data_IF_308305845596
#
_entry.id   IF_308305845596
#
_cell.length_a   1.000
_cell.length_b   1.000
_cell.length_c   1.000
_cell.angle_alpha   90.00
_cell.angle_beta   90.00
_cell.angle_gamma   90.00
#
_symmetry.space_group_name_H-M   'P 1'
#
loop_
_entity.id
_entity.type
_entity.pdbx_description
1 polymer ?
#
# COMPACT_ATOMS: atom_id res chain seq x y z
N UNK A 1 27.92 5.48 -20.91
CA UNK A 1 26.88 4.86 -19.66
C UNK A 1 25.31 5.22 -20.00
N UNK A 2 24.71 4.10 -20.34
CA UNK A 2 23.35 4.58 -20.47
C UNK A 2 22.52 3.94 -19.30
N UNK A 3 21.45 4.32 -18.80
CA UNK A 3 20.29 4.02 -17.52
C UNK A 3 19.40 3.47 -18.45
N UNK A 4 18.45 2.37 -17.80
CA UNK A 4 17.26 2.01 -18.59
C UNK A 4 16.65 1.46 -17.45
N UNK A 5 15.36 1.93 -17.64
CA UNK A 5 13.80 1.69 -16.44
C UNK A 5 12.57 1.20 -16.99
N UNK A 6 12.06 0.04 -16.74
CA UNK A 6 10.84 -0.92 -16.73
C UNK A 6 9.73 0.56 -16.37
N UNK A 7 9.25 0.10 -17.30
CA UNK A 7 7.84 1.38 -17.21
C UNK A 7 6.72 0.65 -16.05
N UNK A 8 6.61 1.50 -15.33
CA UNK A 8 5.65 1.55 -14.00
C UNK A 8 6.38 0.89 -12.98
N UNK A 9 7.43 0.36 -13.49
CA UNK A 9 8.74 -0.25 -12.36
C UNK A 9 9.51 0.75 -11.71
N UNK A 10 10.43 0.44 -10.48
CA UNK A 10 11.47 0.65 -9.72
C UNK A 10 12.64 0.47 -10.43
N UNK A 11 12.43 -1.19 -10.83
CA UNK A 11 13.85 -1.31 -11.54
C UNK A 11 14.75 -0.43 -12.49
N UNK A 12 15.72 -0.37 -12.25
CA UNK A 12 16.81 0.07 -12.58
C UNK A 12 17.87 -0.55 -13.38
N UNK A 13 18.29 -0.61 -14.17
CA UNK A 13 19.60 -1.11 -14.71
C UNK A 13 20.58 -0.27 -15.60
N UNK A 14 22.00 -0.15 -14.96
CA UNK A 14 23.02 0.82 -15.90
C UNK A 14 23.87 -0.18 -17.02
N UNK A 15 23.44 0.28 -17.83
CA UNK A 15 24.69 -0.27 -18.91
C UNK A 15 25.94 0.39 -18.70
N UNK A 16 26.70 -0.16 -19.14
CA UNK A 16 28.28 0.29 -19.34
C UNK A 16 28.57 -0.44 -20.34
N UNK A 17 28.36 -0.91 -21.12
CA UNK A 17 28.90 -1.99 -22.73
C UNK A 17 28.46 -1.16 -23.98
N UNK A 18 27.66 -0.46 -23.71
CA UNK A 18 26.91 0.49 -25.19
C UNK A 18 25.57 -0.92 -25.84
N UNK A 19 24.67 -1.34 -24.93
CA UNK A 19 23.95 -2.34 -25.34
C UNK A 19 22.82 -1.98 -25.65
N UNK A 20 21.76 -2.07 -26.76
CA UNK A 20 21.12 -1.80 -27.11
C UNK A 20 19.33 -2.00 -26.02
N UNK A 21 18.75 -1.03 -25.97
CA UNK A 21 17.72 -1.00 -24.74
C UNK A 21 16.87 -2.17 -24.59
N UNK A 22 16.66 -2.82 -24.21
CA UNK A 22 16.07 -4.67 -23.80
C UNK A 22 14.22 -4.03 -23.87
N UNK A 23 14.22 -5.41 -24.51
CA UNK A 23 12.50 -5.33 -24.77
C UNK A 23 11.95 -4.85 -23.31
N UNK A 24 10.96 -3.79 -23.21
CA UNK A 24 10.32 -3.79 -22.16
C UNK A 24 10.71 -3.02 -21.01
N UNK A 25 11.70 -2.18 -21.56
CA UNK A 25 12.99 -0.95 -20.77
C UNK A 25 12.42 -0.29 -21.93
N UNK A 26 13.19 0.76 -21.47
CA UNK A 26 13.42 2.79 -21.97
C UNK A 26 14.65 2.94 -21.26
N UNK A 27 15.39 4.04 -22.56
CA UNK A 27 16.36 4.47 -21.92
C UNK A 27 16.14 5.68 -21.39
N UNK A 28 16.39 5.93 -19.75
CA UNK A 28 16.22 6.88 -19.07
C UNK A 28 17.06 8.00 -19.68
N UNK A 29 16.30 9.72 -19.19
CA UNK A 29 17.14 10.62 -19.25
C UNK A 29 18.18 10.96 -18.28
N UNK A 30 17.95 10.40 -17.05
CA UNK A 30 19.04 10.43 -16.22
C UNK A 30 18.89 9.34 -15.19
N UNK A 31 19.95 8.83 -14.24
CA UNK A 31 19.80 8.45 -13.15
C UNK A 31 18.82 8.38 -12.02
N UNK A 32 18.27 7.28 -11.71
CA UNK A 32 17.11 7.18 -10.37
C UNK A 32 18.06 8.48 -9.68
N UNK A 33 17.30 9.69 -8.71
CA UNK A 33 17.31 10.17 -7.96
C UNK A 33 17.92 9.38 -6.89
N UNK A 34 18.87 9.83 -6.13
CA UNK A 34 19.52 9.18 -4.52
C UNK A 34 19.10 9.97 -3.45
N UNK A 35 18.75 8.69 -2.66
CA UNK A 35 17.62 9.79 -1.06
C UNK A 35 16.97 8.44 -0.30
N UNK A 36 16.25 8.73 0.72
CA UNK A 36 15.17 7.79 1.45
C UNK A 36 14.40 7.44 0.13
N UNK A 37 13.61 7.98 -0.81
CA UNK A 37 12.70 7.95 -1.26
C UNK A 37 13.03 7.59 -3.27
N UNK A 38 14.27 6.61 -3.00
CA UNK A 38 14.98 6.27 -4.31
C UNK A 38 14.24 5.17 -4.42
N UNK A 39 13.36 4.28 -3.67
CA UNK A 39 12.46 3.23 -4.57
C UNK A 39 11.18 3.46 -4.71
N UNK A 40 10.91 4.72 -4.18
CA UNK A 40 9.43 5.24 -4.70
C UNK A 40 9.43 5.75 -6.41
N UNK A 41 10.85 6.10 -6.39
CA UNK A 41 10.74 6.68 -8.32
C UNK A 41 10.53 5.28 -8.80
N UNK A 42 9.06 5.45 -9.86
CA UNK A 42 9.00 4.36 -11.00
C UNK A 42 9.34 5.25 -12.44
N UNK A 43 9.87 4.35 -13.24
CA UNK A 43 10.32 4.96 -14.67
C UNK A 43 9.00 5.44 -15.66
N UNK A 44 8.94 6.00 -16.27
CA UNK A 44 8.01 6.79 -17.12
C UNK A 44 8.52 7.06 -18.42
N UNK A 45 7.13 6.36 -19.05
CA UNK A 45 7.55 6.05 -20.77
C UNK A 45 8.02 7.48 -21.63
N UNK A 46 8.15 9.01 -21.18
CA UNK A 46 9.05 9.76 -21.27
C UNK A 46 10.53 9.42 -20.96
N UNK A 47 10.91 8.63 -20.45
CA UNK A 47 12.37 8.37 -20.15
C UNK A 47 12.81 9.54 -19.15
N UNK A 48 11.80 9.53 -17.83
CA UNK A 48 11.81 10.51 -16.94
C UNK A 48 11.89 9.64 -15.64
N UNK A 49 12.03 9.71 -14.14
CA UNK A 49 12.02 9.49 -13.23
C UNK A 49 10.69 9.78 -12.17
N UNK A 50 9.42 9.64 -12.04
CA UNK A 50 8.78 10.10 -11.11
C UNK A 50 8.06 9.28 -10.19
N UNK A 51 7.93 9.63 -8.56
CA UNK A 51 7.06 8.98 -7.47
C UNK A 51 5.72 9.46 -7.87
N UNK A 52 4.27 8.48 -8.32
CA UNK A 52 2.93 8.79 -8.94
C UNK A 52 2.08 8.33 -7.72
N UNK A 53 0.90 8.90 -8.43
CA UNK A 53 -0.05 8.94 -7.09
C UNK A 53 -0.24 7.13 -6.97
N UNK A 54 0.26 6.33 -7.92
CA UNK A 54 0.07 4.80 -7.64
C UNK A 54 0.95 4.26 -7.23
N UNK A 55 2.43 4.80 -7.35
CA UNK A 55 3.43 4.03 -6.51
C UNK A 55 3.21 4.46 -4.86
N UNK A 56 2.60 5.77 -5.00
CA UNK A 56 2.22 6.26 -3.27
C UNK A 56 1.19 5.02 -2.81
N UNK A 57 0.10 5.20 -3.31
CA UNK A 57 -0.69 4.15 -2.99
C UNK A 57 -0.37 2.55 -3.40
N UNK A 58 0.49 1.78 -4.09
CA UNK A 58 1.08 0.66 -3.44
C UNK A 58 1.63 0.10 -2.93
N UNK A 59 2.63 1.45 -2.59
CA UNK A 59 3.27 1.49 -1.43
C UNK A 59 2.60 1.51 0.33
N UNK A 60 1.50 2.49 0.57
CA UNK A 60 0.54 2.94 1.59
C UNK A 60 0.04 1.27 1.72
N UNK A 61 -0.60 0.65 0.68
CA UNK A 61 -1.29 -0.68 0.74
C UNK A 61 -0.68 -2.04 1.40
N UNK A 62 0.78 -1.83 1.27
CA UNK A 62 1.39 -3.01 2.11
C UNK A 62 0.76 -2.50 4.11
N UNK A 63 0.91 -1.49 4.36
CA UNK A 63 0.65 -0.86 6.03
C UNK A 63 -0.72 -0.54 5.97
N UNK A 64 -1.61 -0.36 5.11
CA UNK A 64 -3.14 -1.01 5.26
C UNK A 64 -3.67 -2.09 5.23
N UNK A 65 -2.86 -3.50 4.88
CA UNK A 65 -2.86 -4.88 4.95
C UNK A 65 -2.45 -5.27 6.35
N UNK A 66 -1.24 -5.03 6.73
CA UNK A 66 -1.06 -4.87 8.14
C UNK A 66 -1.93 -4.66 9.17
N UNK A 67 -2.76 -3.14 8.54
CA UNK A 67 -3.34 -2.83 9.38
C UNK A 67 -4.39 -3.55 9.92
N UNK A 68 -5.02 -3.90 8.57
CA UNK A 68 -6.59 -4.47 8.35
C UNK A 68 -6.22 -6.19 9.01
N UNK A 69 -5.29 -6.63 8.90
CA UNK A 69 -4.88 -8.10 9.77
C UNK A 69 -4.88 -7.91 11.25
N UNK A 70 -4.42 -6.89 11.82
CA UNK A 70 -4.36 -6.63 13.36
C UNK A 70 -6.04 -6.41 14.06
N UNK A 71 -6.50 -5.59 13.19
CA UNK A 71 -7.94 -4.88 13.11
C UNK A 71 -8.91 -6.42 13.07
N UNK A 72 -8.51 -7.34 12.31
CA UNK A 72 -9.27 -8.58 12.08
C UNK A 72 -8.71 -9.34 13.27
N UNK A 73 -8.20 -9.60 13.59
CA UNK A 73 -7.82 -9.95 14.97
C UNK A 73 -8.89 -9.37 16.27
N UNK A 74 -8.40 -8.28 16.40
CA UNK A 74 -9.28 -7.74 17.51
C UNK A 74 -10.81 -7.81 17.47
N UNK A 75 -11.59 -7.58 16.43
CA UNK A 75 -12.75 -8.12 15.98
C UNK A 75 -13.18 -9.25 16.23
N UNK A 76 -12.40 -10.46 15.66
CA UNK A 76 -12.73 -12.05 16.55
C UNK A 76 -12.28 -12.26 17.70
N UNK A 77 -11.41 -11.42 18.32
CA UNK A 77 -11.30 -11.66 19.71
C UNK A 77 -12.83 -10.79 20.79
N UNK A 78 -12.97 -10.10 20.30
CA UNK A 78 -13.84 -8.98 20.66
C UNK A 78 -15.56 -9.84 20.52
N UNK A 79 -15.72 -10.11 19.59
CA UNK A 79 -17.28 -10.85 18.86
C UNK A 79 -16.90 -12.19 20.20
N UNK A 80 -15.61 -12.80 20.39
CA UNK A 80 -16.25 -13.59 21.53
C UNK A 80 -16.15 -13.52 22.76
N UNK A 81 -15.78 -12.13 22.88
CA UNK A 81 -15.89 -11.77 24.30
C UNK A 81 -17.21 -11.02 24.97
N UNK A 82 -17.77 -10.78 23.88
CA UNK A 82 -19.52 -10.20 23.97
C UNK A 82 -20.03 -11.48 24.16
N UNK A 83 -19.89 -12.82 23.51
CA UNK A 83 -20.45 -13.91 23.55
C UNK A 83 -20.02 -14.33 25.12
N UNK A 84 -18.91 -14.57 25.57
CA UNK A 84 -19.17 -14.65 26.73
C UNK A 84 -19.21 -13.91 27.81
N UNK A 85 -20.31 -12.41 27.41
CA UNK A 85 -19.98 -11.46 28.46
C UNK A 85 -18.60 -10.86 29.41
N UNK A 86 -17.90 -10.92 29.05
CA UNK A 86 -16.30 -11.00 29.19
C UNK A 86 -16.21 -9.42 29.55
N UNK A 87 -15.41 -8.96 31.28
CA UNK A 87 -15.30 -8.13 32.38
C UNK A 87 -14.78 -7.04 30.93
N UNK A 88 -13.88 -7.18 30.08
CA UNK A 88 -13.11 -6.98 29.52
C UNK A 88 -13.15 -6.21 27.79
N UNK A 89 -14.24 -6.89 27.48
CA UNK A 89 -15.27 -6.49 26.63
C UNK A 89 -15.12 -4.96 26.03
N UNK A 90 -14.29 -4.96 24.86
CA UNK A 90 -14.78 -3.51 24.21
C UNK A 90 -15.62 -3.04 24.33
N UNK A 91 -16.23 -1.40 24.07
CA UNK A 91 -17.77 -0.81 23.99
C UNK A 91 -18.05 -1.17 22.73
N UNK A 92 -19.96 -1.19 22.36
CA UNK A 92 -20.54 -1.20 21.48
C UNK A 92 -21.21 -2.59 21.44
N UNK A 93 -21.93 -2.97 20.52
CA UNK A 93 -22.94 -4.03 20.26
C UNK A 93 -22.15 -5.08 19.66
N UNK A 94 -22.39 -6.47 19.57
CA UNK A 94 -22.27 -7.28 18.29
C UNK A 94 -22.35 -6.91 17.04
N UNK A 95 -23.86 -6.64 17.02
CA UNK A 95 -24.08 -5.50 15.69
C UNK A 95 -23.57 -4.72 14.99
N UNK A 96 -22.40 -3.61 16.17
CA UNK A 96 -22.05 -2.98 15.43
C UNK A 96 -20.57 -3.07 15.14
N UNK A 97 -19.76 -4.04 15.75
CA UNK A 97 -18.27 -4.96 15.35
C UNK A 97 -18.72 -5.55 14.30
N UNK A 98 -19.78 -6.25 13.98
CA UNK A 98 -19.75 -7.01 12.71
C UNK A 98 -20.21 -5.61 11.38
N UNK A 99 -20.90 -4.81 11.96
CA UNK A 99 -20.49 -3.79 10.49
C UNK A 99 -19.34 -3.38 10.48
N UNK A 100 -18.50 -3.01 11.92
CA UNK A 100 -17.38 -2.49 11.67
C UNK A 100 -16.23 -3.87 10.77
N UNK A 101 -16.48 -4.79 11.21
CA UNK A 101 -15.66 -6.06 10.27
C UNK A 101 -15.97 -5.96 8.55
N UNK A 102 -17.11 -6.00 8.66
CA UNK A 102 -17.10 -5.42 6.90
C UNK A 102 -16.62 -4.52 6.14
N UNK A 103 -16.71 -2.88 6.78
CA UNK A 103 -15.81 -2.35 6.46
C UNK A 103 -14.66 -2.33 6.45
N UNK A 104 -14.31 -2.94 7.51
CA UNK A 104 -12.32 -3.08 7.57
C UNK A 104 -12.09 -4.27 6.26
N UNK A 105 -12.88 -5.14 5.97
CA UNK A 105 -12.73 -6.32 5.09
C UNK A 105 -12.58 -5.39 3.40
N UNK A 106 -13.83 -4.76 3.63
CA UNK A 106 -13.87 -3.80 2.38
C UNK A 106 -12.69 -2.42 2.26
N UNK A 107 -11.99 -2.47 2.92
CA UNK A 107 -11.66 -1.05 3.18
C UNK A 107 -10.25 -0.93 1.97
N UNK A 108 -10.20 -1.78 1.24
CA UNK A 108 -9.23 -1.56 -0.18
C UNK A 108 -9.96 -0.83 -1.30
N UNK A 109 -10.98 -1.76 -1.11
CA UNK A 109 -11.91 -1.32 -2.06
C UNK A 109 -12.83 0.32 -1.82
N UNK A 110 -12.47 1.25 -1.23
CA UNK A 110 -12.89 1.87 -0.67
C UNK A 110 -12.26 3.45 -1.39
N UNK A 111 -12.64 4.33 -1.91
CA UNK A 111 -12.39 5.33 -2.51
C UNK A 111 -11.45 5.67 -1.55
N UNK A 112 -11.84 5.41 -0.35
CA UNK A 112 -10.67 6.92 0.74
C UNK A 112 -9.68 5.72 1.20
N UNK A 113 -9.37 4.99 -0.09
CA UNK A 113 -8.08 4.04 0.54
C UNK A 113 -7.15 4.53 -0.21
N UNK A 114 -5.42 4.88 0.80
CA UNK A 114 -5.18 4.08 1.54
C UNK A 114 -4.91 4.95 2.54
N UNK A 115 -5.76 6.60 2.30
CA UNK A 115 -5.89 7.17 4.06
C UNK A 115 -5.91 7.00 5.22
N UNK A 116 -4.85 7.03 5.84
CA UNK A 116 -5.12 6.66 7.35
C UNK A 116 -5.80 7.28 8.48
N UNK A 117 -6.52 8.47 7.90
CA UNK A 117 -7.32 9.48 8.93
C UNK A 117 -9.02 9.24 8.18
N UNK A 118 -9.14 8.33 7.01
CA UNK A 118 -10.23 7.77 6.54
C UNK A 118 -10.26 5.98 7.08
N UNK A 119 -9.20 5.73 7.69
CA UNK A 119 -9.90 4.45 8.37
C UNK A 119 -11.23 4.52 8.53
N UNK A 120 -11.90 3.04 8.71
CA UNK A 120 -13.09 2.65 9.60
C UNK A 120 -12.66 2.24 10.83
N UNK A 121 -13.87 3.18 11.73
CA UNK A 121 -13.57 3.19 13.24
C UNK A 121 -14.17 2.47 13.96
N UNK A 122 -13.40 1.86 14.82
CA UNK A 122 -13.60 0.77 16.27
C UNK A 122 -15.11 1.50 16.58
N UNK A 123 -16.51 0.49 17.27
CA UNK A 123 -17.28 1.03 18.08
C UNK A 123 -16.85 1.66 19.04
N UNK A 124 -17.29 2.79 19.40
CA UNK A 124 -17.19 3.14 21.17
C UNK A 124 -18.48 3.30 22.23
#
# INVERSE_FOLDING_TARGET
MKVFGRVDSFEMWVDETGMECPEGWIEMSSQRPDGPDSLDFTARPDGTWAITPATLKAKAAGVELEWQQVEMAVIANQLLALEEEAPDALPGSRKDWLQYRTRVRLWHESPDFPTQEQRPVRPS
#
